data_IF_526681356197
#
_entry.id   IF_526681356197
#
_cell.length_a   1.000
_cell.length_b   1.000
_cell.length_c   1.000
_cell.angle_alpha   90.00
_cell.angle_beta   90.00
_cell.angle_gamma   90.00
#
_symmetry.space_group_name_H-M   'P 1'
#
loop_
_entity.id
_entity.type
_entity.pdbx_description
1 polymer ?
#
# COMPACT_ATOMS: atom_id res chain seq x y z
N UNK A 1 -8.78 -9.20 -25.29
CA UNK A 1 -9.49 -7.92 -24.41
C UNK A 1 -8.10 -7.77 -23.37
N UNK A 2 -8.10 -6.78 -23.26
CA UNK A 2 -7.35 -6.05 -21.88
C UNK A 2 -8.09 -5.93 -20.99
N UNK A 3 -7.81 -7.16 -19.72
CA UNK A 3 -8.22 -7.05 -18.51
C UNK A 3 -8.47 -5.54 -17.44
N UNK A 4 -9.81 -5.52 -16.63
CA UNK A 4 -9.91 -4.15 -16.16
C UNK A 4 -8.66 -3.62 -15.52
N UNK A 5 -8.11 -2.51 -15.57
CA UNK A 5 -7.05 -2.02 -14.88
C UNK A 5 -7.51 -0.77 -14.01
N UNK A 6 -7.38 -0.57 -12.52
CA UNK A 6 -8.19 0.57 -11.93
C UNK A 6 -7.36 1.31 -12.11
N UNK A 7 -5.83 1.25 -11.63
CA UNK A 7 -5.15 2.51 -12.05
C UNK A 7 -5.17 2.99 -13.54
N UNK A 8 -5.17 2.43 -14.37
CA UNK A 8 -5.26 2.65 -16.20
C UNK A 8 -6.30 3.60 -16.17
N UNK A 9 -7.36 3.30 -15.35
CA UNK A 9 -8.97 3.66 -15.11
C UNK A 9 -8.80 4.90 -15.03
N UNK A 10 -8.51 4.98 -13.49
CA UNK A 10 -7.95 6.21 -12.34
C UNK A 10 -7.35 7.44 -13.69
N UNK A 11 -6.72 7.06 -14.32
CA UNK A 11 -5.82 8.19 -15.25
C UNK A 11 -7.12 8.84 -16.20
N UNK A 12 -7.94 7.71 -16.72
CA UNK A 12 -8.61 8.07 -17.67
C UNK A 12 -9.78 8.78 -17.06
N UNK A 13 -10.14 8.91 -15.94
CA UNK A 13 -10.70 9.83 -15.25
C UNK A 13 -10.48 11.50 -15.09
N UNK A 14 -9.15 11.12 -14.43
CA UNK A 14 -8.73 12.56 -14.42
C UNK A 14 -7.99 13.18 -15.24
N UNK A 15 -7.89 12.67 -16.50
CA UNK A 15 -7.27 13.14 -17.62
C UNK A 15 -8.32 13.56 -18.32
N UNK A 16 -8.87 12.36 -19.18
CA UNK A 16 -10.27 12.69 -19.75
C UNK A 16 -11.41 12.74 -19.67
N UNK A 17 -12.42 12.15 -18.56
CA UNK A 17 -13.87 12.34 -18.06
C UNK A 17 -14.65 13.81 -16.72
N UNK A 18 -13.20 13.72 -16.41
CA UNK A 18 -13.49 15.14 -15.21
C UNK A 18 -13.56 16.45 -15.54
N UNK A 19 -14.39 17.48 -15.12
CA UNK A 19 -14.30 18.55 -15.78
C UNK A 19 -15.42 18.66 -16.88
N UNK A 20 -16.24 17.63 -16.78
CA UNK A 20 -17.30 17.74 -18.28
C UNK A 20 -16.44 17.16 -19.61
N UNK A 21 -15.26 16.24 -19.76
CA UNK A 21 -13.72 15.87 -20.33
C UNK A 21 -12.97 16.93 -20.73
N UNK A 22 -13.10 17.77 -19.82
CA UNK A 22 -11.65 18.56 -20.15
C UNK A 22 -10.63 18.03 -19.52
N UNK A 23 -10.86 17.18 -18.53
CA UNK A 23 -9.63 16.48 -17.13
C UNK A 23 -9.20 17.24 -16.03
N UNK A 24 -8.49 17.10 -14.94
CA UNK A 24 -8.12 17.62 -14.20
C UNK A 24 -7.08 18.54 -14.12
N UNK A 25 -6.17 18.40 -15.54
CA UNK A 25 -5.17 19.52 -15.57
C UNK A 25 -3.49 19.42 -14.58
N UNK A 26 -3.91 17.77 -14.37
CA UNK A 26 -2.74 17.76 -12.80
C UNK A 26 -1.22 17.70 -13.77
N UNK A 27 -0.45 17.66 -12.72
CA UNK A 27 1.09 17.62 -13.19
C UNK A 27 1.74 15.80 -13.63
N UNK A 28 2.27 16.10 -14.32
CA UNK A 28 2.62 14.78 -14.74
C UNK A 28 3.22 13.86 -13.63
N UNK A 29 4.03 14.74 -12.66
CA UNK A 29 4.19 13.64 -10.94
C UNK A 29 3.31 13.30 -10.32
N UNK A 30 1.86 14.27 -10.60
CA UNK A 30 0.94 13.30 -9.87
C UNK A 30 0.01 12.03 -10.62
N UNK A 31 0.11 12.54 -11.68
CA UNK A 31 -0.22 11.49 -12.80
C UNK A 31 0.52 10.28 -12.73
N UNK A 32 1.42 10.36 -12.69
CA UNK A 32 2.47 9.51 -12.46
C UNK A 32 2.29 8.16 -11.45
N UNK A 33 1.88 9.30 -10.28
CA UNK A 33 1.79 8.78 -9.00
C UNK A 33 0.87 7.70 -9.28
N UNK A 34 -0.78 8.41 -9.66
CA UNK A 34 -1.84 7.79 -9.72
C UNK A 34 -1.64 6.17 -10.48
N UNK A 35 -1.06 6.57 -11.33
CA UNK A 35 -0.31 5.47 -12.50
C UNK A 35 0.54 4.12 -11.79
N UNK A 36 1.20 4.80 -10.94
CA UNK A 36 2.02 3.15 -10.37
C UNK A 36 1.78 3.24 -9.04
N UNK A 37 0.54 3.69 -8.61
CA UNK A 37 0.25 3.47 -6.25
C UNK A 37 -0.21 2.16 -6.37
N UNK A 38 -0.76 1.54 -7.47
CA UNK A 38 -1.42 0.13 -7.40
C UNK A 38 0.14 -0.76 -8.02
N UNK A 39 0.09 -2.09 -7.61
CA UNK A 39 1.05 -3.32 -7.40
C UNK A 39 0.06 -4.42 -7.48
N UNK A 40 0.07 -5.58 -7.98
CA UNK A 40 -0.55 -6.71 -8.20
C UNK A 40 0.56 -7.43 -6.68
N UNK A 41 0.36 -8.50 -6.31
CA UNK A 41 1.15 -9.82 -5.30
C UNK A 41 2.85 -9.36 -5.47
N UNK A 42 3.14 -9.99 -3.87
CA UNK A 42 4.63 -9.79 -4.00
C UNK A 42 5.34 -8.37 -3.50
N UNK A 43 6.51 -8.48 -3.22
CA UNK A 43 7.48 -7.31 -2.74
C UNK A 43 7.25 -6.00 -3.55
N UNK A 44 6.24 -5.20 -2.35
CA UNK A 44 5.52 -3.90 -3.38
C UNK A 44 7.09 -2.56 -2.60
N UNK A 45 7.89 -2.45 -2.06
CA UNK A 45 8.60 -1.78 -1.28
C UNK A 45 10.19 -2.29 -1.52
N UNK A 46 10.36 -2.42 -2.82
CA UNK A 46 11.52 -2.60 -3.07
C UNK A 46 12.09 -1.70 -3.86
N UNK A 47 13.96 -1.56 -4.00
CA UNK A 47 14.12 -0.44 -5.13
C UNK A 47 14.14 -0.50 -6.49
N UNK A 48 13.86 -1.62 -6.76
CA UNK A 48 13.91 -1.59 -8.33
C UNK A 48 12.25 -1.38 -8.43
N UNK A 49 11.14 -1.64 -7.44
CA UNK A 49 9.64 -1.45 -7.84
C UNK A 49 9.68 0.05 -7.77
N UNK A 50 10.01 0.73 -7.11
CA UNK A 50 10.27 2.38 -6.72
C UNK A 50 10.70 3.24 -7.55
N UNK A 51 11.48 2.25 -8.39
CA UNK A 51 12.39 2.98 -9.10
C UNK A 51 11.86 3.91 -10.05
N UNK A 52 12.69 5.24 -9.77
CA UNK A 52 11.95 6.74 -10.57
C UNK A 52 10.88 7.01 -10.15
N UNK A 53 10.19 6.60 -9.28
CA UNK A 53 9.15 7.71 -8.42
C UNK A 53 9.67 8.72 -7.44
N UNK A 54 8.50 9.30 -7.04
CA UNK A 54 9.08 10.89 -6.36
C UNK A 54 8.69 9.78 -4.69
N UNK A 55 9.36 10.24 -3.51
CA UNK A 55 8.97 10.07 -2.24
C UNK A 55 7.61 9.96 -1.85
N UNK A 56 6.60 11.29 -2.65
CA UNK A 56 5.21 11.00 -2.39
C UNK A 56 4.44 10.36 -2.84
N UNK A 57 4.89 9.96 -4.31
CA UNK A 57 4.13 8.51 -5.08
C UNK A 57 4.18 7.33 -4.45
N UNK A 58 5.64 6.98 -3.64
CA UNK A 58 5.99 5.64 -3.01
C UNK A 58 5.09 5.52 -1.84
N UNK A 59 4.69 6.89 -0.83
CA UNK A 59 4.34 7.33 0.05
C UNK A 59 2.61 6.26 0.05
N UNK A 60 2.21 7.52 -1.37
CA UNK A 60 0.78 6.61 -1.44
C UNK A 60 0.07 5.50 -1.67
N UNK A 61 1.71 4.83 -2.71
CA UNK A 61 1.68 3.65 -2.46
C UNK A 61 1.77 2.67 -1.60
N UNK A 62 2.59 2.85 -0.38
CA UNK A 62 2.38 1.94 0.74
C UNK A 62 0.87 2.39 1.67
N UNK A 63 0.84 3.68 1.77
CA UNK A 63 -0.52 3.95 2.10
C UNK A 63 -2.00 3.44 1.59
N UNK A 64 -2.16 3.14 0.20
CA UNK A 64 -2.70 2.46 -0.31
C UNK A 64 -2.67 1.16 -0.32
N UNK A 65 -1.85 0.23 0.00
CA UNK A 65 -1.33 -1.44 0.55
C UNK A 65 -1.79 -1.35 1.85
N UNK A 66 -1.70 -0.59 2.91
CA UNK A 66 -1.98 -0.61 4.19
C UNK A 66 -3.49 -0.51 4.30
N UNK A 67 -3.72 0.49 3.77
CA UNK A 67 -5.00 1.00 3.89
C UNK A 67 -5.94 -0.36 3.46
N UNK A 68 -5.77 -0.70 1.94
CA UNK A 68 -6.33 -1.97 1.66
C UNK A 68 -6.70 -3.59 2.39
N UNK A 69 -5.77 -3.82 3.32
CA UNK A 69 -5.09 -4.70 3.90
C UNK A 69 -5.73 -4.67 5.19
N UNK A 70 -6.23 -3.67 5.41
CA UNK A 70 -6.96 -3.10 6.81
C UNK A 70 -8.22 -3.17 6.83
N UNK A 71 -8.64 -2.76 5.06
CA UNK A 71 -10.16 -2.96 5.07
C UNK A 71 -10.38 -4.66 4.97
N UNK A 72 -9.67 -4.93 4.12
CA UNK A 72 -10.04 -7.02 4.03
C UNK A 72 -10.03 -7.10 5.00
N UNK A 73 -9.17 -6.98 6.16
CA UNK A 73 -9.69 -7.85 7.62
C UNK A 73 -10.78 -7.40 7.85
N UNK A 74 -11.16 -6.25 8.49
CA UNK A 74 -12.12 -5.96 8.45
C UNK A 74 -14.02 -6.55 8.18
N UNK A 75 -13.37 -6.47 6.56
CA UNK A 75 -14.35 -7.14 5.68
C UNK A 75 -14.92 -8.52 5.95
N UNK A 76 -13.87 -9.44 6.06
CA UNK A 76 -13.03 -10.88 6.65
C UNK A 76 -13.81 -11.01 7.74
N UNK A 77 -13.66 -9.87 8.84
CA UNK A 77 -14.68 -10.43 10.17
C UNK A 77 -15.52 -10.18 10.08
N UNK A 78 -16.42 -9.52 9.72
CA UNK A 78 -17.72 -8.92 9.43
C UNK A 78 -18.56 -9.95 8.83
N UNK A 79 -17.94 -10.55 7.54
CA UNK A 79 -18.64 -11.68 6.50
C UNK A 79 -18.58 -13.25 7.54
N UNK A 80 -17.79 -13.20 9.00
CA UNK A 80 -17.20 -14.39 8.89
C UNK A 80 -16.67 -15.59 8.18
N UNK A 81 -16.44 -15.04 7.12
CA UNK A 81 -15.72 -15.86 6.11
C UNK A 81 -14.59 -16.62 6.62
N UNK A 82 -13.42 -16.06 7.62
CA UNK A 82 -12.49 -16.91 8.09
C UNK A 82 -13.02 -17.25 9.28
N UNK A 83 -12.09 -18.36 9.35
CA UNK A 83 -12.07 -19.01 10.86
C UNK A 83 -10.94 -18.74 11.62
N UNK A 84 -11.03 -17.43 12.50
CA UNK A 84 -9.86 -16.92 13.52
C UNK A 84 -9.74 -17.65 14.72
N UNK A 85 -10.38 -18.65 15.26
CA UNK A 85 -10.42 -19.94 15.97
C UNK A 85 -9.06 -20.49 15.84
N UNK A 86 -9.37 -20.79 14.17
CA UNK A 86 -7.98 -22.39 13.66
C UNK A 86 -6.98 -21.21 12.79
N UNK A 87 -7.02 -19.98 13.37
CA UNK A 87 -5.49 -19.65 12.53
C UNK A 87 -4.59 -19.88 13.73
N UNK A 88 -3.35 -19.95 13.17
CA UNK A 88 -1.98 -19.37 13.75
C UNK A 88 -1.80 -18.84 14.82
N UNK A 89 -1.08 -18.25 15.60
CA UNK A 89 -1.16 -17.41 16.70
C UNK A 89 -0.91 -16.29 16.56
N UNK A 90 0.11 -16.24 15.69
CA UNK A 90 0.81 -14.58 15.19
C UNK A 90 -0.67 -14.05 14.81
N UNK A 91 -0.96 -15.11 13.12
CA UNK A 91 -2.28 -14.30 12.42
C UNK A 91 -3.08 -14.21 13.63
N UNK A 92 -3.87 -14.69 14.22
CA UNK A 92 -4.71 -14.87 14.75
C UNK A 92 -4.71 -13.47 15.86
N UNK A 93 -3.46 -13.56 16.64
CA UNK A 93 -3.27 -11.64 17.32
C UNK A 93 -3.37 -10.50 16.55
N UNK A 94 -2.72 -10.69 15.06
CA UNK A 94 -3.02 -9.62 14.11
C UNK A 94 -4.22 -9.52 14.27
N UNK A 95 -5.27 -10.40 13.76
CA UNK A 95 -6.85 -10.02 13.39
C UNK A 95 -7.58 -10.11 13.98
N UNK A 96 -7.27 -10.30 15.90
CA UNK A 96 -7.83 -9.96 16.83
C UNK A 96 -7.71 -8.40 17.47
N UNK A 97 -6.33 -7.34 16.98
CA UNK A 97 -6.06 -6.50 17.38
C UNK A 97 -7.30 -5.54 16.55
N UNK A 98 -7.33 -3.99 17.40
CA UNK A 98 -8.25 -3.46 16.82
C UNK A 98 -7.54 -2.80 15.58
N UNK A 99 -8.07 -2.29 14.77
CA UNK A 99 -7.76 -1.13 13.45
C UNK A 99 -6.96 -0.35 13.55
N UNK A 100 -7.24 0.31 14.24
CA UNK A 100 -6.31 1.62 14.74
C UNK A 100 -4.71 1.40 15.28
N UNK A 101 -4.78 -0.07 15.70
CA UNK A 101 -3.89 -0.27 16.50
C UNK A 101 -2.07 -0.89 15.39
N UNK A 102 -3.57 -1.78 14.35
CA UNK A 102 -2.68 -2.69 13.32
C UNK A 102 -2.29 -1.02 12.57
N UNK A 103 -2.80 -0.07 12.17
CA UNK A 103 -2.42 0.83 11.10
C UNK A 103 -1.46 1.45 12.06
N UNK A 104 -1.20 2.10 13.17
CA UNK A 104 -0.04 2.41 13.88
C UNK A 104 0.68 1.53 14.27
N UNK A 105 1.36 0.30 13.58
CA UNK A 105 2.04 -0.47 13.77
C UNK A 105 2.96 0.02 12.40
N UNK A 106 2.31 -0.61 11.28
CA UNK A 106 2.80 0.09 10.43
C UNK A 106 3.90 1.16 10.05
N UNK A 107 2.44 1.93 10.21
CA UNK A 107 2.71 3.71 9.78
C UNK A 107 3.73 3.98 10.79
N UNK A 108 3.81 3.80 12.13
CA UNK A 108 5.01 3.99 12.82
C UNK A 108 6.67 3.31 12.20
N UNK A 109 6.27 2.42 11.83
CA UNK A 109 7.40 1.52 11.33
C UNK A 109 8.07 2.09 10.44
N UNK A 110 7.14 2.85 9.11
CA UNK A 110 7.06 3.03 7.76
C UNK A 110 8.39 4.71 8.12
N UNK A 111 7.68 5.52 9.02
CA UNK A 111 7.95 6.73 9.39
C UNK A 111 9.59 6.55 10.22
N UNK A 112 9.47 5.56 10.99
CA UNK A 112 11.15 5.06 11.85
C UNK A 112 12.09 4.97 10.45
N UNK A 113 11.52 3.94 9.48
CA UNK A 113 12.47 3.31 8.70
C UNK A 113 12.92 4.21 7.16
N UNK A 114 12.02 5.18 7.48
CA UNK A 114 12.31 6.34 6.07
C UNK A 114 13.16 7.89 6.78
N UNK A 115 13.36 7.43 7.97
CA UNK A 115 13.77 9.22 8.09
C UNK A 115 14.57 9.81 7.86
N UNK A 116 15.91 8.87 6.84
CA UNK A 116 16.51 9.38 6.46
C UNK A 116 15.74 10.14 5.02
N UNK A 117 14.59 10.08 4.46
CA UNK A 117 14.33 10.56 3.46
C UNK A 117 13.59 11.82 4.03
N UNK A 118 13.43 12.31 5.43
CA UNK A 118 13.15 13.43 6.07
C UNK A 118 13.92 14.46 5.44
N UNK A 119 15.10 14.71 5.20
CA UNK A 119 15.63 16.14 4.45
C UNK A 119 16.73 16.09 5.97
N UNK A 120 16.35 16.05 6.95
CA UNK A 120 16.84 16.25 8.40
C UNK A 120 18.29 15.37 8.10
N UNK A 121 18.78 14.47 7.41
CA UNK A 121 19.78 13.62 7.34
C UNK A 121 20.33 13.69 6.07
N UNK A 122 21.79 13.23 6.25
CA UNK A 122 22.04 13.45 4.35
C UNK A 122 21.98 12.03 3.68
N UNK A 123 21.01 11.52 2.61
CA UNK A 123 20.44 10.67 1.83
C UNK A 123 21.77 10.33 1.29
N UNK A 124 22.28 8.71 1.45
CA UNK A 124 23.27 8.52 1.53
C UNK A 124 23.19 7.65 -0.21
N UNK A 125 22.00 7.35 -0.43
CA UNK A 125 21.46 6.43 -1.72
C UNK A 125 20.26 7.18 -2.20
N UNK A 126 20.17 6.53 -3.14
CA UNK A 126 17.94 6.94 -3.79
C UNK A 126 17.34 6.79 -2.41
N UNK A 127 16.64 7.79 -2.27
CA UNK A 127 15.64 7.92 -1.24
C UNK A 127 14.60 6.87 -1.37
N UNK A 128 14.23 6.16 -0.76
CA UNK A 128 13.08 4.78 -0.97
C UNK A 128 12.63 4.99 0.70
N UNK A 129 11.10 5.18 0.48
CA UNK A 129 10.05 4.96 1.55
C UNK A 129 10.42 3.72 1.59
N UNK A 130 10.52 3.37 3.43
CA UNK A 130 11.04 2.02 3.75
C UNK A 130 9.75 1.42 4.95
N UNK A 131 10.08 0.02 5.13
CA UNK A 131 9.56 -0.54 6.13
C UNK A 131 10.87 -1.53 7.08
N UNK A 132 10.95 -1.49 7.58
CA UNK A 132 11.58 -2.84 8.83
C UNK A 132 11.23 -4.10 8.00
N UNK A 133 12.54 -4.82 8.02
CA UNK A 133 12.37 -6.31 7.36
C UNK A 133 11.51 -7.18 8.14
N UNK A 134 10.98 -7.01 9.37
CA UNK A 134 10.30 -7.80 9.90
C UNK A 134 8.70 -7.31 9.37
N UNK A 135 8.53 -5.98 9.88
CA UNK A 135 7.33 -5.71 9.53
C UNK A 135 6.70 -5.93 7.74
N UNK A 136 7.75 -5.63 6.99
CA UNK A 136 7.44 -5.84 5.79
C UNK A 136 7.33 -7.45 5.16
N UNK A 137 7.94 -8.39 5.93
CA UNK A 137 7.61 -9.67 6.15
C UNK A 137 6.75 -10.12 6.43
N UNK A 138 6.34 -9.50 7.26
CA UNK A 138 4.71 -9.88 8.44
C UNK A 138 3.36 -8.68 7.66
N UNK A 139 4.10 -8.20 6.97
CA UNK A 139 2.73 -7.58 5.79
C UNK A 139 2.47 -8.29 4.97
N UNK A 140 3.25 -8.79 4.28
CA UNK A 140 3.69 -9.80 2.69
C UNK A 140 2.87 -10.96 3.13
N UNK A 141 3.28 -11.47 4.25
CA UNK A 141 2.81 -12.57 4.79
C UNK A 141 1.00 -12.66 5.27
N UNK A 142 0.81 -11.55 5.92
CA UNK A 142 -1.15 -11.18 5.96
C UNK A 142 -1.31 -10.95 4.61
N UNK A 143 -0.95 -10.17 4.07
CA UNK A 143 -1.34 -9.85 2.32
C UNK A 143 -1.62 -11.17 1.50
N UNK A 144 -0.66 -12.27 1.59
CA UNK A 144 -0.73 -13.72 1.05
C UNK A 144 -1.83 -14.30 1.58
N UNK A 145 -1.84 -14.29 2.96
CA UNK A 145 -2.96 -15.07 3.65
C UNK A 145 -4.66 -14.06 3.04
N UNK A 146 -4.33 -13.83 3.20
CA UNK A 146 -5.68 -12.56 2.35
C UNK A 146 -6.46 -12.73 1.29
N UNK A 147 -5.13 -12.97 0.42
CA UNK A 147 -5.30 -13.53 -1.08
C UNK A 147 -5.60 -14.70 -1.40
N UNK A 148 -5.58 -15.87 -0.25
CA UNK A 148 -5.48 -17.08 -0.34
C UNK A 148 -6.85 -17.86 0.05
N UNK A 149 -7.27 -16.62 1.06
CA UNK A 149 -8.39 -17.52 2.40
C UNK A 149 -9.89 -16.16 1.89
N UNK A 150 -9.47 -15.03 1.03
CA UNK A 150 -10.64 -14.22 1.04
C UNK A 150 -10.85 -13.35 -0.43
#
# INVERSE_FOLDING_TARGET
MEGFHHSRHSIRIIEKLEKKGKGLNLTNHVVEAIRRHSKGQGEFLNAESVKGMTLEAQIVRISDALAYLSHDIEDAKRSNFLDIKNMNKEVREFFTMKRSERINIFVSDVVLSSWDCSGQTKIKDLPIISMSKENSEKLTFLRNYMFENF
#
